data_IF_726172211416
#
_entry.id   IF_726172211416
#
_cell.length_a   1.000
_cell.length_b   1.000
_cell.length_c   1.000
_cell.angle_alpha   90.00
_cell.angle_beta   90.00
_cell.angle_gamma   90.00
#
_symmetry.space_group_name_H-M   'P 1'
#
loop_
_entity.id
_entity.type
_entity.pdbx_description
1 polymer ?
#
# COMPACT_ATOMS: atom_id res chain seq x y z
N UNK A 1 -3.34 27.39 -9.13
CA UNK A 1 -3.97 26.44 -10.41
C UNK A 1 -3.66 26.82 -11.75
N UNK A 2 -2.34 25.97 -12.10
CA UNK A 2 -2.09 25.99 -13.52
C UNK A 2 -2.17 27.36 -14.59
N UNK A 3 -1.38 28.48 -14.06
CA UNK A 3 -0.99 29.40 -14.91
C UNK A 3 0.35 29.29 -13.64
N UNK A 4 0.77 28.53 -14.25
CA UNK A 4 2.84 28.58 -13.42
C UNK A 4 3.18 29.60 -14.60
N UNK A 5 3.89 30.67 -14.35
CA UNK A 5 4.50 31.61 -15.31
C UNK A 5 5.73 30.78 -15.42
N UNK A 6 6.04 30.31 -15.69
CA UNK A 6 7.24 29.50 -16.21
C UNK A 6 8.75 30.60 -17.25
N UNK A 7 9.45 30.97 -16.31
CA UNK A 7 10.35 31.94 -17.27
C UNK A 7 11.71 31.25 -17.51
N UNK A 8 12.28 30.93 -18.67
CA UNK A 8 13.52 30.03 -18.47
C UNK A 8 14.57 30.49 -18.47
N UNK A 9 15.88 29.99 -18.25
CA UNK A 9 17.15 30.35 -17.33
C UNK A 9 17.58 29.49 -18.77
N UNK A 10 19.40 30.57 -19.13
CA UNK A 10 20.10 29.88 -19.54
C UNK A 10 21.33 29.73 -18.62
N UNK A 11 20.89 29.91 -17.24
CA UNK A 11 22.26 29.63 -16.38
C UNK A 11 21.54 28.57 -14.97
N UNK A 12 22.43 27.00 -15.66
CA UNK A 12 22.19 26.02 -14.70
C UNK A 12 22.24 26.30 -12.96
N UNK A 13 22.70 27.12 -12.69
CA UNK A 13 22.61 27.43 -10.88
C UNK A 13 20.71 27.98 -11.16
N UNK A 14 20.33 28.86 -11.98
CA UNK A 14 19.44 29.61 -11.69
C UNK A 14 17.79 28.39 -11.17
N UNK A 15 18.46 27.16 -12.40
CA UNK A 15 17.05 26.43 -12.46
C UNK A 15 17.17 25.23 -11.05
N UNK A 16 18.84 24.89 -10.36
CA UNK A 16 19.13 24.60 -9.55
C UNK A 16 18.68 25.31 -8.44
N UNK A 17 18.24 26.49 -7.96
CA UNK A 17 18.02 27.11 -7.04
C UNK A 17 16.63 27.64 -6.52
N UNK A 18 15.91 26.88 -8.14
CA UNK A 18 14.07 26.61 -7.86
C UNK A 18 14.19 25.04 -7.47
N UNK A 19 14.82 24.22 -7.33
CA UNK A 19 14.56 23.10 -7.30
C UNK A 19 14.20 22.52 -5.01
N UNK A 20 13.75 21.97 -4.82
CA UNK A 20 13.23 21.31 -3.53
C UNK A 20 14.26 21.36 -2.33
N UNK A 21 15.22 20.25 -2.86
CA UNK A 21 16.01 19.74 -2.00
C UNK A 21 17.58 19.71 -2.81
N UNK A 22 18.58 19.95 -2.07
CA UNK A 22 19.89 19.94 -2.24
C UNK A 22 20.61 18.68 -3.09
N UNK A 23 20.25 17.69 -2.29
CA UNK A 23 20.60 16.59 -3.10
C UNK A 23 19.75 16.36 -4.48
N UNK A 24 18.90 17.01 -4.81
CA UNK A 24 17.59 16.94 -6.40
C UNK A 24 18.52 17.84 -7.20
N UNK A 25 19.50 18.75 -6.25
CA UNK A 25 20.03 19.65 -7.25
C UNK A 25 21.39 19.43 -7.97
N UNK A 26 21.86 18.54 -7.94
CA UNK A 26 23.04 18.10 -8.79
C UNK A 26 22.90 17.97 -10.15
N UNK A 27 23.75 18.29 -10.86
CA UNK A 27 23.49 18.05 -12.58
C UNK A 27 25.02 17.04 -12.52
N UNK A 28 25.35 16.62 -13.64
CA UNK A 28 26.51 15.89 -14.08
C UNK A 28 26.17 16.02 -15.67
N UNK A 29 28.08 16.24 -16.18
CA UNK A 29 28.10 16.35 -17.22
C UNK A 29 28.02 14.66 -18.44
N UNK A 30 27.29 14.51 -19.18
CA UNK A 30 27.05 13.45 -19.83
C UNK A 30 28.19 12.69 -20.25
N UNK A 31 29.79 13.33 -20.33
CA UNK A 31 30.56 12.83 -21.26
C UNK A 31 31.82 12.56 -19.78
N UNK A 32 31.59 13.59 -19.15
CA UNK A 32 33.08 13.47 -18.64
C UNK A 32 32.82 13.64 -17.17
N UNK A 33 31.42 13.23 -16.75
CA UNK A 33 30.30 12.44 -15.49
C UNK A 33 31.01 13.71 -14.19
N UNK A 34 31.41 14.70 -14.45
CA UNK A 34 31.73 15.99 -13.73
C UNK A 34 30.45 16.43 -13.46
N UNK A 35 30.12 16.87 -11.55
CA UNK A 35 29.20 17.03 -10.53
C UNK A 35 29.15 18.65 -10.60
N UNK A 36 28.40 19.25 -11.07
CA UNK A 36 28.22 20.62 -10.45
C UNK A 36 27.33 20.87 -9.63
N UNK A 37 27.37 21.40 -8.53
CA UNK A 37 26.98 21.20 -7.17
C UNK A 37 26.99 22.83 -6.59
N UNK A 38 25.68 23.33 -6.59
CA UNK A 38 25.67 24.99 -6.15
C UNK A 38 25.39 25.17 -4.78
N UNK A 39 24.98 24.09 -4.31
CA UNK A 39 24.19 24.12 -2.73
C UNK A 39 24.38 23.10 -1.81
N UNK A 40 25.36 22.43 -1.97
CA UNK A 40 26.31 21.59 -1.09
C UNK A 40 25.22 20.61 -1.11
N UNK A 41 25.14 19.52 -2.09
CA UNK A 41 23.84 18.67 -2.70
C UNK A 41 25.07 17.36 -2.00
N UNK A 42 25.90 17.34 -2.38
CA UNK A 42 27.23 16.64 -2.54
C UNK A 42 27.10 15.77 -1.02
N UNK A 43 27.26 16.99 -0.15
CA UNK A 43 27.65 16.74 1.37
C UNK A 43 26.63 16.06 2.04
N UNK A 44 25.47 16.64 1.79
CA UNK A 44 24.31 16.56 2.34
C UNK A 44 23.90 14.64 1.80
N UNK A 45 24.19 14.73 0.61
CA UNK A 45 24.28 12.75 0.20
C UNK A 45 25.10 12.11 1.10
N UNK A 46 26.41 12.38 1.07
CA UNK A 46 27.01 11.64 2.28
C UNK A 46 27.13 11.74 3.73
N UNK A 47 25.95 13.03 4.21
CA UNK A 47 25.38 13.22 5.44
C UNK A 47 24.06 12.38 5.92
N UNK A 48 23.61 11.72 4.03
CA UNK A 48 22.19 11.57 4.35
C UNK A 48 21.32 12.29 4.73
N UNK A 49 21.53 13.89 4.27
CA UNK A 49 20.64 14.64 4.85
C UNK A 49 19.93 15.11 3.70
N UNK A 50 18.42 14.81 4.15
CA UNK A 50 17.43 15.62 3.12
C UNK A 50 17.28 17.38 3.37
N UNK A 51 17.90 18.12 2.93
CA UNK A 51 17.20 19.76 3.03
C UNK A 51 16.97 20.41 2.16
N UNK A 52 15.75 21.76 2.34
CA UNK A 52 15.41 22.71 1.50
C UNK A 52 16.56 23.58 0.75
N UNK A 53 16.53 23.84 -0.62
CA UNK A 53 17.69 25.12 -1.24
C UNK A 53 16.75 26.00 -0.37
N UNK A 54 17.87 26.98 0.06
CA UNK A 54 17.54 28.24 0.62
C UNK A 54 16.41 27.56 1.79
N UNK A 55 15.59 28.81 2.23
CA UNK A 55 14.20 28.52 3.48
C UNK A 55 13.51 28.15 3.31
N UNK A 56 13.43 27.11 3.94
CA UNK A 56 12.42 25.76 3.99
C UNK A 56 11.40 26.30 3.89
N UNK A 57 10.46 26.96 4.62
CA UNK A 57 9.23 27.60 4.00
C UNK A 57 8.47 28.51 2.97
N UNK A 58 9.67 28.95 2.18
CA UNK A 58 9.54 29.56 1.00
C UNK A 58 9.38 28.87 -0.01
N UNK A 59 10.39 27.29 -0.08
CA UNK A 59 9.89 26.64 -0.65
C UNK A 59 8.70 26.26 -0.70
N UNK A 60 8.38 25.77 0.62
CA UNK A 60 7.17 24.90 0.76
C UNK A 60 5.58 25.33 0.68
N UNK A 61 5.85 27.21 0.56
CA UNK A 61 4.73 28.02 -0.35
C UNK A 61 4.76 28.07 -1.47
N UNK A 62 5.80 27.64 -2.30
CA UNK A 62 5.89 27.63 -3.86
C UNK A 62 5.19 26.08 -4.22
N UNK A 63 4.89 25.48 -3.69
CA UNK A 63 4.79 24.34 -3.64
C UNK A 63 4.00 23.44 -2.29
N UNK A 64 3.13 23.15 -1.90
CA UNK A 64 2.61 22.34 -0.52
C UNK A 64 3.40 21.24 -0.79
N UNK A 65 3.08 20.34 -2.16
CA UNK A 65 3.26 19.17 -2.36
C UNK A 65 5.16 18.73 -1.64
N UNK A 66 5.99 19.52 -1.19
CA UNK A 66 7.23 19.83 -1.12
C UNK A 66 7.42 18.66 0.72
N UNK A 67 6.42 19.15 1.22
CA UNK A 67 6.41 18.47 2.64
C UNK A 67 5.79 17.18 2.70
N UNK A 68 5.16 16.51 1.45
CA UNK A 68 5.23 15.11 1.59
C UNK A 68 6.64 14.40 0.83
N UNK A 69 6.96 15.06 0.04
CA UNK A 69 8.14 14.78 -1.18
C UNK A 69 9.28 14.78 0.06
N UNK A 70 9.32 15.83 1.01
CA UNK A 70 10.62 15.96 2.05
C UNK A 70 10.23 14.55 2.81
N UNK A 71 9.27 14.17 3.34
CA UNK A 71 8.89 12.75 3.96
C UNK A 71 9.56 11.48 3.25
N UNK A 72 9.17 11.66 1.79
CA UNK A 72 9.07 10.41 1.11
C UNK A 72 10.87 10.52 0.89
N UNK A 73 11.80 11.24 0.66
CA UNK A 73 13.03 11.77 0.24
C UNK A 73 13.50 11.01 1.39
N UNK A 74 13.27 11.65 2.69
CA UNK A 74 13.59 11.57 4.20
C UNK A 74 13.75 10.13 4.56
N UNK A 75 12.78 9.35 3.81
CA UNK A 75 12.47 8.22 4.43
C UNK A 75 13.41 6.91 3.06
N UNK A 76 13.63 7.43 2.00
CA UNK A 76 14.54 6.57 1.19
C UNK A 76 15.87 6.98 1.08
N UNK A 77 16.63 8.08 1.44
CA UNK A 77 17.64 8.72 1.63
C UNK A 77 18.75 8.76 2.79
N UNK A 78 17.24 9.71 3.98
CA UNK A 78 17.72 10.30 5.15
C UNK A 78 18.25 9.44 6.10
N UNK A 79 19.41 9.62 6.63
CA UNK A 79 19.69 9.11 7.78
C UNK A 79 20.23 10.05 9.37
N UNK A 80 20.13 11.36 9.36
CA UNK A 80 20.04 12.37 9.48
C UNK A 80 18.79 13.63 9.23
N UNK A 81 18.19 13.57 10.42
CA UNK A 81 17.01 15.05 10.19
C UNK A 81 17.90 16.32 10.34
N UNK A 82 16.20 17.07 9.19
CA UNK A 82 16.85 18.38 9.17
C UNK A 82 16.11 19.25 10.08
N UNK A 83 16.35 19.48 11.12
CA UNK A 83 15.54 20.13 12.51
C UNK A 83 14.71 21.45 11.77
N UNK A 84 15.74 22.39 10.49
CA UNK A 84 14.34 23.42 10.15
C UNK A 84 13.69 22.84 9.41
N UNK A 85 13.45 21.92 7.97
CA UNK A 85 12.96 21.31 7.57
C UNK A 85 12.11 20.61 8.27
N UNK A 86 11.79 19.66 8.84
CA UNK A 86 10.90 19.14 10.09
C UNK A 86 9.69 20.17 10.34
N UNK A 87 10.48 21.24 11.36
CA UNK A 87 9.50 22.50 11.49
C UNK A 87 8.87 23.02 10.32
N UNK A 88 9.15 23.22 9.58
CA UNK A 88 9.00 23.75 8.36
C UNK A 88 7.77 23.47 7.77
N UNK A 89 8.35 21.88 8.01
CA UNK A 89 6.89 20.82 7.22
C UNK A 89 5.46 20.65 8.21
N UNK A 90 5.91 20.56 9.60
CA UNK A 90 4.86 20.98 10.74
C UNK A 90 4.28 21.77 10.52
N UNK A 91 4.59 23.01 10.56
CA UNK A 91 3.98 24.28 10.81
C UNK A 91 3.25 24.78 9.34
N UNK A 92 3.28 23.89 8.43
CA UNK A 92 2.95 24.09 7.01
C UNK A 92 2.30 23.08 6.44
N UNK A 93 1.89 22.19 7.24
CA UNK A 93 0.98 21.07 7.06
C UNK A 93 -0.12 21.34 6.68
N UNK A 94 -0.92 22.20 7.17
CA UNK A 94 -2.57 22.76 6.72
C UNK A 94 -2.40 22.84 5.60
N UNK A 95 -1.46 23.36 4.72
CA UNK A 95 -1.48 23.92 3.47
C UNK A 95 -2.11 22.55 2.27
N UNK A 96 -1.36 21.38 3.13
CA UNK A 96 -1.72 19.97 2.73
C UNK A 96 -3.35 20.10 1.84
N UNK A 97 -4.04 20.93 2.89
CA UNK A 97 -5.67 20.72 2.29
C UNK A 97 -5.98 21.10 1.09
N UNK A 98 -5.21 21.95 0.27
CA UNK A 98 -5.65 22.59 -0.64
C UNK A 98 -4.69 22.21 -2.35
N UNK A 99 -4.34 20.56 -2.06
CA UNK A 99 -3.65 20.15 -2.97
C UNK A 99 -4.38 19.13 -3.98
N UNK A 100 -4.39 18.76 -4.58
CA UNK A 100 -4.87 17.49 -5.85
C UNK A 100 -4.61 16.29 -4.75
N UNK A 101 -5.83 15.94 -4.80
CA UNK A 101 -5.83 14.38 -4.12
C UNK A 101 -4.78 13.13 -4.55
N UNK A 102 -4.73 13.33 -6.18
CA UNK A 102 -3.45 12.52 -7.10
C UNK A 102 -2.41 12.68 -6.42
N UNK A 103 -1.77 13.68 -6.84
CA UNK A 103 -0.75 14.24 -6.15
C UNK A 103 -0.26 13.77 -4.71
N UNK A 104 -1.22 13.91 -4.10
CA UNK A 104 -0.98 13.93 -2.82
C UNK A 104 -1.24 11.94 -2.31
N UNK A 105 -2.13 11.02 -3.03
CA UNK A 105 -2.09 9.81 -3.33
C UNK A 105 -0.32 9.53 -3.92
N UNK A 106 -0.21 9.79 -4.61
CA UNK A 106 1.15 9.38 -5.24
C UNK A 106 2.19 9.81 -4.53
N UNK A 107 2.57 10.68 -3.70
CA UNK A 107 3.46 10.87 -2.51
C UNK A 107 3.38 9.99 -1.40
N UNK A 108 2.19 9.24 -0.95
CA UNK A 108 1.80 8.80 0.03
C UNK A 108 1.84 7.12 -0.41
N UNK A 109 1.64 6.69 -1.64
CA UNK A 109 1.71 5.35 -1.74
C UNK A 109 3.46 4.97 -2.20
N UNK A 110 4.01 6.08 -2.80
CA UNK A 110 5.43 6.07 -3.00
C UNK A 110 6.14 5.89 -1.60
N UNK A 111 5.97 6.38 -0.48
CA UNK A 111 6.16 6.29 0.83
C UNK A 111 6.17 4.80 1.27
N UNK A 112 4.78 4.53 1.08
CA UNK A 112 4.53 3.64 1.87
C UNK A 112 5.15 2.14 1.26
N UNK A 113 5.27 2.31 -0.33
CA UNK A 113 6.54 1.35 -1.24
C UNK A 113 7.61 1.09 -0.64
N UNK A 114 8.16 2.13 -0.07
CA UNK A 114 9.83 2.07 0.49
C UNK A 114 9.84 0.99 1.46
N UNK A 115 11.17 0.24 1.41
CA UNK A 115 11.40 -0.62 2.57
C UNK A 115 11.00 -0.45 3.99
N UNK A 116 11.28 0.61 4.51
CA UNK A 116 11.09 0.79 5.60
C UNK A 116 10.83 2.19 6.27
N UNK A 117 9.11 2.17 6.00
CA UNK A 117 8.75 3.48 5.92
C UNK A 117 8.40 4.15 7.40
N UNK A 118 8.09 3.26 8.11
CA UNK A 118 8.11 3.35 9.84
C UNK A 118 8.34 4.27 10.48
N UNK A 119 9.49 4.69 10.56
CA UNK A 119 9.84 5.76 11.32
C UNK A 119 9.50 7.34 11.14
N UNK A 120 9.71 7.26 9.49
CA UNK A 120 9.16 8.68 8.65
C UNK A 120 7.45 8.81 8.96
N UNK A 121 6.65 7.38 8.72
CA UNK A 121 5.21 7.75 8.78
C UNK A 121 4.82 8.20 10.61
N UNK A 122 5.90 7.45 11.29
CA UNK A 122 5.49 8.02 12.74
C UNK A 122 5.68 9.38 13.17
N UNK A 123 6.97 9.87 12.33
CA UNK A 123 7.43 11.10 12.65
C UNK A 123 6.45 11.78 11.93
N UNK A 124 5.67 11.38 10.79
CA UNK A 124 4.28 12.33 10.40
C UNK A 124 3.06 12.98 10.65
N UNK A 125 2.75 11.62 11.88
CA UNK A 125 2.28 11.21 12.94
C UNK A 125 2.17 12.55 13.73
N UNK A 126 3.24 12.18 14.80
CA UNK A 126 3.42 12.84 15.20
C UNK A 126 3.45 14.01 15.42
N UNK A 127 4.15 14.74 14.56
CA UNK A 127 4.49 16.43 13.63
C UNK A 127 2.96 16.64 13.37
N UNK A 128 1.96 15.88 13.23
CA UNK A 128 0.33 16.58 12.74
C UNK A 128 0.35 16.38 11.18
N UNK A 129 1.10 16.25 10.52
CA UNK A 129 1.45 15.90 8.72
C UNK A 129 0.63 15.05 8.70
N UNK A 130 0.61 13.99 8.54
CA UNK A 130 0.16 12.58 8.04
C UNK A 130 -1.76 12.96 8.51
N UNK A 131 -2.24 13.29 9.86
CA UNK A 131 -4.07 13.38 9.88
C UNK A 131 -4.14 14.52 9.37
N UNK A 132 -3.37 15.84 8.27
CA UNK A 132 -3.87 16.36 7.74
C UNK A 132 -4.22 15.62 5.87
N UNK A 133 -3.72 14.75 5.84
CA UNK A 133 -4.04 13.96 4.48
C UNK A 133 -4.58 12.85 4.85
N UNK A 134 -4.59 12.20 5.69
CA UNK A 134 -4.86 10.76 6.06
C UNK A 134 -5.48 11.30 7.53
N UNK A 135 -6.51 11.90 7.82
CA UNK A 135 -7.13 12.17 8.96
C UNK A 135 -8.12 11.12 10.28
N UNK A 136 -8.06 9.59 9.21
CA UNK A 136 -8.48 8.24 9.71
C UNK A 136 -7.54 7.60 10.25
N UNK A 137 -6.26 8.08 10.43
CA UNK A 137 -5.14 6.82 10.89
C UNK A 137 -5.16 7.79 12.24
N UNK A 138 -5.07 6.86 13.49
CA UNK A 138 -4.51 7.18 14.80
C UNK A 138 -3.71 6.23 14.96
N UNK A 139 -3.21 6.11 16.10
CA UNK A 139 -1.90 5.52 17.07
C UNK A 139 -2.15 3.87 16.77
N UNK A 140 -3.22 3.33 16.87
CA UNK A 140 -3.91 1.93 16.69
C UNK A 140 -3.21 1.42 15.33
N UNK A 141 -3.27 2.46 14.23
CA UNK A 141 -3.21 2.10 12.74
C UNK A 141 -1.45 2.12 12.68
N UNK A 142 -0.74 3.80 13.78
CA UNK A 142 0.66 3.58 13.39
C UNK A 142 1.51 2.01 14.03
N UNK A 143 0.63 1.73 15.06
CA UNK A 143 1.06 0.43 15.75
C UNK A 143 1.05 -0.38 15.07
N UNK A 144 -0.48 -0.36 13.77
CA UNK A 144 -0.46 -1.96 13.24
C UNK A 144 0.22 -1.73 12.07
N UNK A 145 0.81 -0.79 11.52
CA UNK A 145 1.74 -0.55 10.13
C UNK A 145 2.95 -0.68 10.71
N UNK A 146 3.67 -1.08 12.03
CA UNK A 146 4.74 -1.74 12.45
C UNK A 146 4.71 -3.01 12.24
N UNK A 147 4.08 -3.36 13.32
CA UNK A 147 3.56 -4.89 13.02
C UNK A 147 3.30 -5.94 11.55
N UNK A 148 2.59 -5.26 11.09
CA UNK A 148 2.81 -5.38 9.36
C UNK A 148 4.32 -5.81 8.85
N UNK A 149 4.97 -4.29 8.76
CA UNK A 149 6.44 -4.49 8.10
C UNK A 149 6.99 -5.49 8.91
N UNK A 150 7.02 -5.98 10.27
CA UNK A 150 7.78 -7.15 10.66
C UNK A 150 7.05 -8.35 10.10
N UNK A 151 5.73 -8.40 9.82
CA UNK A 151 5.48 -9.74 9.43
C UNK A 151 5.33 -9.70 7.60
N UNK A 152 6.03 -8.64 7.10
CA UNK A 152 6.71 -8.32 5.90
C UNK A 152 7.81 -9.02 5.88
N UNK A 153 8.72 -8.72 6.63
CA UNK A 153 10.01 -9.27 6.71
C UNK A 153 10.28 -10.73 6.84
N UNK A 154 9.40 -11.34 8.68
CA UNK A 154 9.94 -12.31 8.60
C UNK A 154 9.07 -13.68 7.70
N UNK A 155 8.33 -12.64 6.61
CA UNK A 155 7.85 -13.90 5.30
C UNK A 155 8.31 -13.83 4.01
N UNK A 156 9.87 -12.67 4.01
CA UNK A 156 10.11 -12.26 2.64
C UNK A 156 9.02 -11.96 1.85
N UNK A 157 7.79 -11.30 2.51
CA UNK A 157 7.11 -10.45 1.25
C UNK A 157 7.41 -9.05 1.15
N UNK A 158 7.56 -9.16 0.06
CA UNK A 158 8.11 -7.84 -0.66
C UNK A 158 6.97 -6.48 -0.55
N UNK A 159 7.40 -5.42 -0.42
CA UNK A 159 6.44 -3.97 0.38
C UNK A 159 5.26 -3.50 -0.91
N UNK A 160 4.17 -4.06 0.10
CA UNK A 160 2.65 -3.40 -0.83
C UNK A 160 2.21 -2.08 -0.19
N UNK A 161 1.96 -0.94 -0.95
CA UNK A 161 1.72 0.28 -0.64
C UNK A 161 0.23 0.17 -0.08
N UNK A 162 -0.52 -0.96 -1.19
CA UNK A 162 -2.36 -1.09 -0.24
C UNK A 162 -2.08 -1.84 0.73
N UNK A 163 -1.40 -2.65 0.91
CA UNK A 163 -1.54 -3.20 2.31
C UNK A 163 -0.93 -2.67 3.59
N UNK A 164 -0.12 -1.89 3.21
CA UNK A 164 0.32 -0.52 4.37
C UNK A 164 -0.37 0.29 4.48
N UNK A 165 -1.46 0.63 3.55
CA UNK A 165 -2.33 2.12 3.38
C UNK A 165 -3.57 1.35 4.21
N UNK A 166 -3.85 0.07 4.69
CA UNK A 166 -4.69 -1.32 4.87
C UNK A 166 -4.66 -1.08 5.82
N UNK A 167 -3.55 -1.23 6.79
CA UNK A 167 -3.14 -1.22 8.04
C UNK A 167 -2.98 -0.35 8.85
N UNK A 168 -2.63 0.69 8.11
CA UNK A 168 -2.96 2.14 8.56
C UNK A 168 -4.34 2.45 9.15
N UNK A 169 -5.47 1.74 8.18
CA UNK A 169 -6.61 2.82 8.41
C UNK A 169 -7.62 1.86 9.56
N UNK A 170 -8.54 2.14 10.00
CA UNK A 170 -9.38 1.24 10.83
C UNK A 170 -9.93 0.21 9.87
N UNK A 171 -10.50 -1.31 10.41
CA UNK A 171 -10.86 -1.97 9.99
C UNK A 171 -12.26 -2.22 9.57
N UNK A 172 -12.71 -1.24 8.38
CA UNK A 172 -14.09 -0.90 7.72
C UNK A 172 -13.99 -0.49 6.26
N UNK A 173 -14.58 -1.38 5.64
CA UNK A 173 -14.89 -1.30 4.25
C UNK A 173 -15.21 -0.34 3.53
N UNK A 174 -16.31 0.32 4.36
CA UNK A 174 -16.75 1.83 3.70
C UNK A 174 -16.07 2.77 3.76
N UNK A 175 -15.34 2.92 4.96
CA UNK A 175 -14.07 4.11 5.36
C UNK A 175 -13.01 4.27 4.45
N UNK A 176 -12.67 2.64 4.02
CA UNK A 176 -11.64 2.77 2.94
C UNK A 176 -11.89 2.64 1.70
N UNK A 177 -12.99 2.48 1.28
CA UNK A 177 -13.98 2.82 0.33
C UNK A 177 -14.12 4.46 0.39
N UNK A 178 -13.90 5.26 0.85
CA UNK A 178 -13.86 6.77 1.23
C UNK A 178 -13.28 7.15 0.89
N UNK A 179 -11.90 6.42 1.43
CA UNK A 179 -10.58 7.30 1.59
C UNK A 179 -9.56 6.78 0.15
N UNK A 180 -10.07 5.75 -0.23
CA UNK A 180 -9.83 5.42 -1.59
C UNK A 180 -10.34 6.03 -3.02
N UNK A 181 -11.84 6.81 -2.25
CA UNK A 181 -12.39 7.54 -3.40
C UNK A 181 -12.05 9.23 -3.40
N UNK A 182 -11.37 9.36 -2.32
CA UNK A 182 -11.14 10.92 -1.58
C UNK A 182 -9.73 10.93 -2.23
N UNK A 183 -8.75 9.67 -2.06
CA UNK A 183 -7.00 9.88 -2.58
C UNK A 183 -7.14 9.42 -4.55
N UNK A 184 -8.45 9.18 -4.78
CA UNK A 184 -8.36 9.39 -6.80
C UNK A 184 -7.69 8.07 -7.07
N UNK A 185 -7.87 6.77 -5.91
CA UNK A 185 -7.26 5.23 -6.37
C UNK A 185 -7.78 4.98 -7.50
N UNK A 186 -6.79 3.88 -8.35
CA UNK A 186 -7.75 3.45 -9.41
C UNK A 186 -8.34 2.47 -8.79
N UNK A 187 -9.34 2.06 -9.78
CA UNK A 187 -10.47 0.81 -9.47
C UNK A 187 -9.73 -0.75 -9.03
N UNK A 188 -8.70 -0.88 -9.17
CA UNK A 188 -7.96 -1.97 -8.72
C UNK A 188 -7.37 -1.95 -7.58
N UNK A 189 -7.04 -0.68 -7.07
CA UNK A 189 -6.19 -0.25 -5.83
C UNK A 189 -7.49 -0.12 -4.76
N UNK A 190 -8.46 0.07 -5.20
CA UNK A 190 -9.76 0.65 -4.24
C UNK A 190 -10.31 -0.79 -4.11
N UNK A 191 -10.51 -1.69 -5.12
CA UNK A 191 -11.20 -3.02 -4.77
C UNK A 191 -10.22 -3.84 -3.36
N UNK A 192 -8.72 -3.58 -4.10
CA UNK A 192 -8.24 -4.13 -3.26
C UNK A 192 -8.32 -3.72 -1.33
N UNK A 193 -8.07 -2.52 -1.34
CA UNK A 193 -8.07 -1.58 0.12
C UNK A 193 -9.29 -1.97 0.46
N UNK A 194 -10.36 -1.85 -0.09
CA UNK A 194 -11.85 -2.57 0.39
C UNK A 194 -11.72 -4.03 1.06
N UNK A 195 -11.47 -4.85 0.00
CA UNK A 195 -11.07 -6.67 0.70
C UNK A 195 -10.63 -6.16 1.92
N UNK A 196 -9.29 -5.41 1.83
CA UNK A 196 -8.25 -5.94 2.92
C UNK A 196 -9.04 -5.01 4.35
N UNK A 197 -9.95 -3.97 4.26
CA UNK A 197 -10.67 -3.59 5.59
C UNK A 197 -11.57 -4.46 5.99
N UNK A 198 -11.67 -5.46 5.33
CA UNK A 198 -12.85 -6.41 6.00
C UNK A 198 -12.15 -7.36 7.34
N UNK A 199 -10.71 -7.04 7.03
CA UNK A 199 -9.94 -8.01 8.26
C UNK A 199 -10.62 -9.53 8.27
N UNK A 200 -9.70 -10.38 9.36
CA UNK A 200 -9.69 -12.00 9.15
C UNK A 200 -10.66 -12.08 10.32
N UNK A 201 -12.24 -12.81 10.61
CA UNK A 201 -12.23 -12.62 11.70
C UNK A 201 -11.81 -13.50 12.75
N UNK A 202 -10.96 -14.74 12.69
CA UNK A 202 -10.47 -15.47 12.80
C UNK A 202 -10.77 -17.15 12.99
N UNK A 203 -10.11 -17.68 12.51
CA UNK A 203 -10.38 -19.23 12.34
C UNK A 203 -10.51 -19.77 10.75
N UNK A 204 -10.44 -18.59 9.90
CA UNK A 204 -10.30 -19.14 8.55
C UNK A 204 -8.92 -20.05 8.33
N UNK A 205 -8.73 -20.73 7.37
CA UNK A 205 -7.98 -21.86 6.75
C UNK A 205 -7.34 -20.98 5.95
N UNK A 206 -5.89 -20.79 5.70
CA UNK A 206 -5.37 -19.86 5.34
C UNK A 206 -5.21 -20.46 3.35
N UNK A 207 -5.01 -21.31 3.30
CA UNK A 207 -5.79 -22.18 2.25
C UNK A 207 -7.11 -21.97 1.13
N UNK A 208 -8.40 -22.09 2.13
CA UNK A 208 -9.45 -21.62 2.10
C UNK A 208 -9.79 -20.14 1.88
N UNK A 209 -8.91 -19.98 2.49
CA UNK A 209 -8.64 -18.29 1.98
C UNK A 209 -8.38 -17.67 0.88
N UNK A 210 -7.29 -18.71 0.54
CA UNK A 210 -6.54 -18.19 -1.00
C UNK A 210 -7.45 -18.56 -2.20
N UNK A 211 -8.34 -19.72 -1.87
CA UNK A 211 -9.07 -20.70 -2.91
C UNK A 211 -10.13 -18.91 -3.47
N UNK A 212 -10.86 -18.45 -1.85
CA UNK A 212 -12.27 -17.74 -2.04
C UNK A 212 -11.46 -16.34 -2.45
N UNK A 213 -10.57 -15.59 -2.56
CA UNK A 213 -10.11 -14.51 -2.42
C UNK A 213 -8.72 -14.38 -3.47
N UNK A 214 -8.47 -15.51 -3.57
CA UNK A 214 -6.75 -15.31 -4.03
C UNK A 214 -6.16 -15.26 -3.67
N UNK A 215 -4.30 -15.75 -4.00
CA UNK A 215 -3.55 -15.92 -3.74
C UNK A 215 -3.22 -14.67 -2.83
N UNK A 216 -2.95 -13.15 -3.95
CA UNK A 216 -2.26 -12.31 -3.68
C UNK A 216 -3.05 -11.49 -2.72
N UNK A 217 -4.18 -11.61 -2.51
CA UNK A 217 -5.42 -10.97 -1.28
C UNK A 217 -5.35 -11.55 0.22
N UNK A 218 -5.18 -13.46 0.03
CA UNK A 218 -4.39 -13.98 1.14
C UNK A 218 -3.99 -13.52 1.80
N UNK A 219 -2.74 -13.47 1.38
CA UNK A 219 -1.37 -13.02 1.49
C UNK A 219 -1.53 -11.85 2.46
N UNK A 220 -2.29 -11.08 1.73
CA UNK A 220 -1.89 -9.81 2.38
C UNK A 220 -3.21 -9.45 3.96
N UNK A 221 -4.12 -10.33 3.77
CA UNK A 221 -5.09 -10.42 4.62
C UNK A 221 -4.41 -11.37 6.21
N UNK A 222 -3.93 -12.30 5.67
CA UNK A 222 -2.89 -13.11 6.92
C UNK A 222 -1.61 -12.53 7.45
N UNK A 223 -1.37 -11.40 6.57
CA UNK A 223 -0.11 -10.31 7.44
C UNK A 223 -1.19 -9.70 8.12
N UNK A 224 -1.69 -9.02 7.83
CA UNK A 224 -2.90 -7.93 8.68
C UNK A 224 -3.17 -8.42 9.62
N UNK A 225 -3.39 -10.12 9.58
CA UNK A 225 -3.59 -10.96 10.56
C UNK A 225 -2.63 -11.43 11.79
N UNK A 226 -1.47 -10.92 11.37
CA UNK A 226 -0.16 -11.18 12.16
C UNK A 226 -0.02 -13.03 12.02
N UNK A 227 -1.05 -13.52 11.04
CA UNK A 227 -0.06 -14.69 10.94
C UNK A 227 0.27 -14.78 8.86
N UNK A 228 1.03 -16.46 9.07
CA UNK A 228 2.15 -16.76 7.95
C UNK A 228 1.27 -16.99 6.95
N UNK A 229 1.73 -16.34 5.44
CA UNK A 229 0.86 -16.43 3.92
C UNK A 229 1.57 -17.84 3.84
N UNK A 230 2.60 -18.61 4.47
CA UNK A 230 3.28 -20.02 4.40
C UNK A 230 2.26 -21.26 4.21
N UNK A 231 1.32 -20.57 5.35
CA UNK A 231 -0.09 -21.46 5.75
C UNK A 231 -1.05 -21.95 4.61
N UNK A 232 -0.58 -20.84 3.47
CA UNK A 232 -1.30 -21.27 2.13
C UNK A 232 -1.19 -22.44 0.81
N UNK A 233 0.31 -22.59 1.80
CA UNK A 233 0.93 -23.68 0.91
C UNK A 233 0.87 -23.69 -0.46
N UNK A 234 1.48 -24.78 -1.56
CA UNK A 234 2.36 -24.42 -2.73
C UNK A 234 1.26 -23.87 -3.69
N UNK A 235 1.78 -23.52 -4.92
CA UNK A 235 0.94 -23.25 -6.12
C UNK A 235 0.73 -25.14 -7.09
N UNK A 236 0.02 -25.37 -8.03
CA UNK A 236 -1.23 -24.28 -8.10
C UNK A 236 -2.30 -24.81 -6.85
N UNK A 237 -3.04 -23.21 -6.57
CA UNK A 237 -4.20 -23.39 -5.87
C UNK A 237 -5.36 -24.68 -5.91
N UNK A 238 -6.03 -25.19 -5.28
CA UNK A 238 -6.96 -25.97 -5.50
C UNK A 238 -8.45 -25.74 -6.13
N UNK A 239 -8.28 -26.65 -7.26
CA UNK A 239 -9.87 -26.35 -7.64
C UNK A 239 -10.69 -27.23 -7.89
N UNK A 240 -11.67 -27.02 -7.50
CA UNK A 240 -12.89 -27.60 -7.52
C UNK A 240 -13.09 -28.34 -8.65
N UNK A 241 -13.13 -30.11 -8.41
CA UNK A 241 -13.04 -31.25 -9.52
C UNK A 241 -14.48 -31.56 -9.94
N UNK A 242 -16.02 -30.87 -9.48
CA UNK A 242 -17.13 -31.46 -9.80
C UNK A 242 -17.80 -30.07 -10.67
N UNK A 243 -18.03 -30.45 -11.36
CA UNK A 243 -18.89 -29.98 -12.43
C UNK A 243 -20.05 -30.00 -12.37
N UNK A 244 -21.40 -29.34 -12.94
CA UNK A 244 -22.30 -29.35 -13.36
C UNK A 244 -23.12 -30.39 -14.12
N UNK A 245 -22.10 -31.07 -15.23
CA UNK A 245 -22.73 -32.22 -15.52
C UNK A 245 -22.58 -33.44 -15.31
N UNK A 246 -21.88 -33.35 -14.48
CA UNK A 246 -21.58 -34.69 -13.27
C UNK A 246 -22.78 -34.96 -11.96
N UNK A 247 -23.30 -33.72 -11.89
CA UNK A 247 -24.53 -33.72 -10.75
C UNK A 247 -25.72 -34.22 -11.62
N UNK A 248 -26.20 -33.74 -12.60
CA UNK A 248 -26.65 -33.70 -13.73
C UNK A 248 -27.03 -35.40 -14.00
N UNK A 249 -25.37 -36.13 -14.36
CA UNK A 249 -25.79 -37.22 -14.51
C UNK A 249 -26.14 -38.15 -13.54
N UNK A 250 -26.12 -37.75 -12.14
CA UNK A 250 -26.59 -38.18 -11.12
C UNK A 250 -28.40 -38.08 -10.81
N UNK A 251 -29.28 -37.86 -12.15
CA UNK A 251 -30.52 -37.61 -11.66
C UNK A 251 -31.26 -36.23 -11.59
N UNK A 252 -30.43 -35.67 -10.90
CA UNK A 252 -30.96 -34.13 -10.77
C UNK A 252 -30.79 -33.38 -12.16
N UNK A 253 -32.33 -32.57 -11.80
CA UNK A 253 -32.66 -31.85 -12.86
C UNK A 253 -32.30 -30.78 -12.90
N UNK A 254 -31.53 -30.03 -14.08
CA UNK A 254 -30.76 -29.04 -14.78
C UNK A 254 -31.55 -27.47 -14.29
N UNK A 255 -30.29 -27.15 -13.57
CA UNK A 255 -31.60 -25.63 -12.77
C UNK A 255 -30.60 -25.43 -11.53
N UNK A 256 -31.44 -24.40 -10.60
CA UNK A 256 -30.96 -24.60 -9.66
C UNK A 256 -30.56 -25.04 -8.66
N UNK A 257 -30.94 -26.51 -8.39
CA UNK A 257 -31.08 -27.16 -7.40
C UNK A 257 -29.47 -27.82 -7.92
N UNK A 258 -29.20 -27.84 -9.14
CA UNK A 258 -27.55 -28.21 -9.29
C UNK A 258 -26.62 -27.27 -8.84
N UNK A 259 -27.05 -26.16 -8.45
CA UNK A 259 -26.12 -24.92 -8.35
C UNK A 259 -26.21 -24.98 -6.48
N UNK A 260 -26.92 -25.65 -6.00
CA UNK A 260 -27.08 -26.16 -4.84
C UNK A 260 -26.85 -27.00 -4.24
N UNK A 261 -26.77 -28.27 -4.89
CA UNK A 261 -25.98 -29.25 -4.28
C UNK A 261 -23.83 -29.41 -4.89
N UNK A 262 -23.33 -28.32 -6.03
CA UNK A 262 -22.14 -27.99 -5.98
C UNK A 262 -21.64 -27.41 -4.73
N UNK A 263 -22.47 -26.18 -4.41
CA UNK A 263 -22.03 -24.99 -3.63
C UNK A 263 -22.18 -26.34 -1.97
N UNK A 264 -22.97 -27.05 -1.77
CA UNK A 264 -22.95 -28.00 -0.99
C UNK A 264 -21.93 -28.65 -0.61
N UNK A 265 -21.70 -29.53 -1.63
CA UNK A 265 -20.36 -29.97 -1.91
C UNK A 265 -19.18 -29.21 -1.78
N UNK A 266 -18.95 -28.53 -2.40
CA UNK A 266 -18.04 -27.53 -2.58
C UNK A 266 -17.26 -26.83 -0.84
N UNK A 267 -18.85 -25.93 -0.19
CA UNK A 267 -18.61 -26.07 1.20
C UNK A 267 -17.77 -26.94 2.10
N UNK A 268 -18.63 -28.03 2.03
CA UNK A 268 -17.39 -29.80 2.41
C UNK A 268 -16.43 -30.08 1.82
N UNK A 269 -15.97 -29.62 0.81
CA UNK A 269 -14.63 -29.97 0.41
C UNK A 269 -13.73 -28.84 0.52
N UNK A 270 -14.30 -27.57 0.96
CA UNK A 270 -13.66 -26.32 1.11
C UNK A 270 -12.62 -27.01 3.37
N UNK A 271 -13.88 -27.57 3.64
CA UNK A 271 -14.07 -28.16 5.39
C UNK A 271 -13.16 -28.93 5.26
N UNK A 272 -12.89 -29.92 4.58
CA UNK A 272 -12.27 -31.25 4.88
C UNK A 272 -10.69 -31.10 4.22
N UNK A 273 -10.32 -29.52 3.64
CA UNK A 273 -9.37 -29.07 3.35
C UNK A 273 -8.79 -29.90 1.43
N UNK A 274 -9.65 -29.77 0.79
CA UNK A 274 -9.16 -29.79 -0.39
C UNK A 274 -9.48 -31.25 -0.77
N UNK A 275 -9.77 -32.37 -0.36
CA UNK A 275 -9.59 -33.61 -0.42
C UNK A 275 -9.81 -34.25 -2.23
N UNK A 276 -9.10 -35.22 -2.53
CA UNK A 276 -9.24 -35.87 -3.91
C UNK A 276 -10.68 -35.89 -4.73
N UNK A 277 -10.47 -36.34 -5.77
CA UNK A 277 -11.62 -36.40 -7.05
C UNK A 277 -12.78 -37.20 -6.37
N UNK A 278 -12.42 -38.84 -5.71
CA UNK A 278 -12.45 -39.83 -5.16
C UNK A 278 -13.76 -38.97 -3.91
N UNK A 279 -13.12 -38.81 -3.30
CA UNK A 279 -13.69 -37.89 -1.85
C UNK A 279 -14.96 -36.80 -2.14
N UNK A 280 -14.69 -36.37 -3.15
CA UNK A 280 -15.92 -35.46 -3.84
C UNK A 280 -16.63 -35.91 -4.35
N UNK A 281 -16.80 -36.98 -5.07
CA UNK A 281 -17.70 -38.18 -5.99
C UNK A 281 -18.88 -38.69 -4.64
N UNK A 282 -18.17 -39.16 -3.50
CA UNK A 282 -18.71 -39.37 -1.94
C UNK A 282 -19.35 -38.39 -1.39
N UNK A 283 -19.00 -37.43 -1.56
CA UNK A 283 -19.62 -36.06 -0.94
C UNK A 283 -20.88 -35.60 -1.64
N UNK A 284 -20.90 -36.26 -3.12
CA UNK A 284 -21.91 -35.62 -4.31
C UNK A 284 -22.80 -36.96 -3.78
N UNK A 285 -22.59 -38.39 -3.61
CA UNK A 285 -23.63 -39.05 -2.92
C UNK A 285 -24.16 -38.56 -1.73
N UNK A 286 -23.55 -37.95 -0.66
CA UNK A 286 -24.17 -37.64 0.51
C UNK A 286 -25.00 -36.64 0.67
N UNK A 287 -24.40 -35.98 -0.79
CA UNK A 287 -25.56 -34.22 -1.18
C UNK A 287 -26.67 -34.66 -1.29
N UNK A 288 -26.77 -36.09 -2.25
CA UNK A 288 -27.79 -36.22 -3.00
C UNK A 288 -29.15 -36.90 -2.02
N UNK A 289 -28.80 -37.58 -0.91
CA UNK A 289 -29.31 -38.33 0.01
C UNK A 289 -29.83 -37.50 1.01
N UNK A 290 -29.64 -36.56 1.28
CA UNK A 290 -30.29 -35.57 2.17
C UNK A 290 -31.18 -34.66 1.52
#
# INVERSE_FOLDING_TARGET
GRRATVAFSTHWQDDAARRDFTINALYAHPQTLAISDWFDGLADLDLRRVRFIGDARERIREDHLRILRYYRFQARFGAMLDGEAEAACADMAPMLKGLSRERVAMELLTLLALPSPFDTVARMFERGVLPVVLPEVDAAGIAALGALLAAEADCDIAPAAIRRLAALLPADPRLADQVAARLRLSTAQRKHLVRLARRLAGGEQARALAYAEGRAVATDLLLLARRNPVDIGPDPLPMFPLKGGQVVARGVGAGPEVARVLQAVEARWIAEQFPGEERVAQLLDEALRG
#
